data_IF_204211909071
#
_entry.id   IF_204211909071
#
_cell.length_a   1.000
_cell.length_b   1.000
_cell.length_c   1.000
_cell.angle_alpha   90.00
_cell.angle_beta   90.00
_cell.angle_gamma   90.00
#
_symmetry.space_group_name_H-M   'P 1'
#
loop_
_entity.id
_entity.type
_entity.pdbx_description
1 polymer ?
#
# COMPACT_ATOMS: atom_id res chain seq x y z
N UNK A 1 -8.72 -9.68 -8.04
CA UNK A 1 -8.81 -8.61 -9.40
C UNK A 1 -8.43 -9.22 -10.38
N UNK A 2 -8.60 -9.15 -11.74
CA UNK A 2 -8.07 -9.63 -12.85
C UNK A 2 -6.87 -8.46 -13.97
N UNK A 3 -5.66 -8.92 -13.80
CA UNK A 3 -5.01 -8.19 -14.26
C UNK A 3 -5.29 -7.31 -15.91
N UNK A 4 -5.70 -8.01 -16.63
CA UNK A 4 -6.69 -7.60 -17.56
C UNK A 4 -6.97 -5.97 -17.57
N UNK A 5 -8.35 -6.07 -16.76
CA UNK A 5 -8.74 -4.91 -16.06
C UNK A 5 -7.55 -3.44 -15.99
N UNK A 6 -6.44 -4.48 -14.90
CA UNK A 6 -6.05 -3.26 -13.86
C UNK A 6 -4.86 -3.03 -15.49
N UNK A 7 -4.61 -3.29 -16.12
CA UNK A 7 -3.20 -3.15 -17.06
C UNK A 7 -3.18 -1.88 -17.61
N UNK A 8 -4.16 -1.14 -17.77
CA UNK A 8 -4.57 0.60 -18.73
C UNK A 8 -4.52 1.03 -17.39
N UNK A 9 -5.03 1.17 -16.55
CA UNK A 9 -4.76 1.71 -15.21
C UNK A 9 -3.36 1.72 -14.39
N UNK A 10 -2.43 0.76 -14.56
CA UNK A 10 -1.13 0.76 -14.15
C UNK A 10 -0.07 1.66 -15.41
N UNK A 11 -0.80 1.40 -15.92
CA UNK A 11 0.43 1.82 -17.58
C UNK A 11 0.19 3.21 -17.58
N UNK A 12 -1.19 4.18 -17.15
CA UNK A 12 -2.02 5.58 -17.13
C UNK A 12 -1.45 6.29 -16.21
N UNK A 13 -2.01 5.46 -15.36
CA UNK A 13 -1.69 6.32 -13.92
C UNK A 13 -0.58 6.34 -12.80
N UNK A 14 -0.36 7.28 -12.13
CA UNK A 14 0.15 7.59 -11.05
C UNK A 14 0.47 6.45 -9.91
N UNK A 15 1.60 6.26 -9.10
CA UNK A 15 1.48 5.56 -7.84
C UNK A 15 0.86 6.06 -6.73
N UNK A 16 0.39 7.13 -6.63
CA UNK A 16 -0.63 7.80 -5.78
C UNK A 16 -1.80 7.75 -5.93
N UNK A 17 -2.07 7.72 -7.44
CA UNK A 17 -3.58 7.97 -8.22
C UNK A 17 -4.10 5.76 -8.21
N UNK A 18 -3.16 5.12 -7.89
CA UNK A 18 -3.24 4.03 -8.31
C UNK A 18 -3.48 3.52 -6.25
N UNK A 19 -2.85 4.25 -5.59
CA UNK A 19 -2.99 4.19 -4.22
C UNK A 19 -4.09 3.93 -3.79
N UNK A 20 -5.18 4.81 -4.03
CA UNK A 20 -6.69 5.41 -4.36
C UNK A 20 -7.46 4.12 -4.41
N UNK A 21 -7.11 3.68 -5.59
CA UNK A 21 -7.72 2.87 -5.88
C UNK A 21 -7.62 1.48 -5.95
N UNK A 22 -6.70 0.80 -5.16
CA UNK A 22 -6.47 -0.89 -4.92
C UNK A 22 -5.88 -0.44 -3.97
N UNK A 23 -6.24 -1.88 -2.64
CA UNK A 23 -5.94 -2.19 -1.86
C UNK A 23 -4.36 -2.67 -1.95
N UNK A 24 -4.01 -2.66 -0.93
CA UNK A 24 -2.40 -3.10 -0.61
C UNK A 24 -2.24 -4.94 -1.20
N UNK A 25 -3.52 -5.49 -0.73
CA UNK A 25 -3.65 -7.22 -0.59
C UNK A 25 -3.81 -7.32 -2.69
N UNK A 26 -4.73 -6.23 -3.17
CA UNK A 26 -4.90 -6.31 -4.44
C UNK A 26 -3.65 -5.87 -5.38
N UNK A 27 -3.13 -4.90 -4.81
CA UNK A 27 -1.27 -4.82 -5.50
C UNK A 27 -0.90 -5.88 -5.34
N UNK A 28 -0.70 -6.42 -3.99
CA UNK A 28 0.34 -7.97 -4.01
C UNK A 28 -0.14 -8.93 -4.99
N UNK A 29 -1.24 -9.24 -5.04
CA UNK A 29 -2.13 -10.29 -6.44
C UNK A 29 -1.87 -9.87 -7.29
N UNK A 30 -1.75 -8.57 -8.01
CA UNK A 30 -1.36 -8.07 -8.89
C UNK A 30 0.34 -7.93 -9.36
N UNK A 31 1.08 -7.71 -8.54
CA UNK A 31 2.57 -7.94 -8.20
C UNK A 31 2.47 -9.79 -9.13
N UNK A 32 2.45 -10.59 -8.32
CA UNK A 32 2.37 -12.05 -8.39
C UNK A 32 1.72 -12.28 -10.11
N UNK A 33 0.73 -12.09 -10.42
CA UNK A 33 0.02 -11.79 -11.78
C UNK A 33 0.94 -11.29 -12.49
N UNK A 34 1.68 -10.41 -12.45
CA UNK A 34 2.86 -9.75 -13.52
C UNK A 34 4.16 -10.67 -13.41
N UNK A 35 4.57 -11.00 -12.56
CA UNK A 35 5.66 -11.98 -12.61
C UNK A 35 5.34 -13.21 -13.03
N UNK A 36 4.16 -13.75 -12.92
CA UNK A 36 3.88 -14.90 -13.91
C UNK A 36 4.01 -14.75 -15.46
N UNK A 37 3.29 -13.22 -15.61
CA UNK A 37 3.17 -12.78 -17.17
C UNK A 37 4.42 -12.75 -16.98
N UNK A 38 5.11 -12.27 -16.44
CA UNK A 38 6.68 -11.91 -17.19
C UNK A 38 8.00 -13.26 -17.62
N UNK A 39 7.21 -13.95 -16.64
CA UNK A 39 8.09 -15.63 -17.07
C UNK A 39 7.57 -15.94 -18.14
N UNK A 40 6.36 -16.52 -18.08
CA UNK A 40 5.57 -16.89 -19.44
C UNK A 40 6.13 -16.09 -21.07
N UNK A 41 6.05 -15.02 -21.03
CA UNK A 41 6.59 -14.39 -22.03
C UNK A 41 8.31 -14.85 -22.27
N UNK A 42 9.05 -14.99 -21.40
CA UNK A 42 10.51 -15.32 -20.98
C UNK A 42 10.56 -16.55 -22.00
N UNK A 43 9.77 -17.34 -21.53
CA UNK A 43 9.59 -19.19 -21.94
C UNK A 43 9.04 -18.89 -23.31
N UNK A 44 8.30 -17.65 -23.94
CA UNK A 44 8.04 -18.10 -24.89
C UNK A 44 8.46 -16.97 -26.07
N UNK A 45 9.33 -16.18 -25.50
CA UNK A 45 10.35 -15.77 -26.31
C UNK A 45 11.71 -16.03 -26.39
N UNK A 46 12.33 -17.50 -25.96
CA UNK A 46 13.20 -17.98 -25.62
C UNK A 46 12.94 -19.17 -26.72
N UNK A 47 11.51 -19.61 -27.11
CA UNK A 47 11.29 -20.73 -28.48
C UNK A 47 11.74 -19.61 -29.32
N UNK A 48 11.17 -18.34 -29.65
CA UNK A 48 11.15 -17.80 -30.95
C UNK A 48 12.58 -17.68 -31.95
N UNK A 49 12.86 -18.41 -33.03
CA UNK A 49 13.52 -17.74 -33.85
C UNK A 49 13.62 -16.84 -34.81
N UNK A 50 12.35 -16.23 -35.23
CA UNK A 50 12.07 -14.96 -36.07
C UNK A 50 12.87 -13.79 -35.13
N UNK A 51 13.41 -12.82 -35.43
CA UNK A 51 13.95 -11.37 -34.75
C UNK A 51 12.71 -10.55 -34.90
N UNK A 52 11.94 -10.52 -35.47
CA UNK A 52 10.40 -9.68 -35.63
C UNK A 52 9.62 -10.04 -34.10
N UNK A 53 9.76 -11.65 -34.05
CA UNK A 53 8.85 -12.27 -32.66
C UNK A 53 9.72 -11.80 -31.67
N UNK A 54 10.90 -11.79 -31.53
CA UNK A 54 11.72 -11.34 -30.27
C UNK A 54 11.58 -10.06 -29.74
N UNK A 55 11.30 -9.16 -30.85
CA UNK A 55 11.19 -7.65 -30.90
C UNK A 55 9.94 -8.05 -29.95
N UNK A 56 9.06 -7.77 -30.44
CA UNK A 56 7.52 -8.27 -30.00
C UNK A 56 7.58 -8.71 -28.36
N UNK A 57 8.13 -9.59 -28.10
CA UNK A 57 8.20 -10.08 -26.91
C UNK A 57 8.68 -9.03 -25.60
N UNK A 58 9.96 -8.74 -26.28
CA UNK A 58 10.81 -7.33 -25.54
C UNK A 58 10.23 -6.66 -25.47
N UNK A 59 9.33 -6.17 -26.22
CA UNK A 59 8.00 -4.52 -26.13
C UNK A 59 6.81 -5.19 -24.71
N UNK A 60 6.51 -5.97 -25.06
CA UNK A 60 5.50 -6.62 -23.35
C UNK A 60 6.27 -6.74 -22.48
N UNK A 61 7.74 -7.56 -22.43
CA UNK A 61 8.48 -7.42 -21.17
C UNK A 61 8.92 -6.09 -20.73
N UNK A 62 9.21 -5.12 -21.50
CA UNK A 62 8.86 -3.85 -20.85
C UNK A 62 7.98 -3.19 -20.49
N UNK A 63 6.57 -3.45 -20.88
CA UNK A 63 5.38 -3.15 -20.34
C UNK A 63 5.19 -3.41 -19.03
N UNK A 64 5.28 -4.80 -18.81
CA UNK A 64 5.03 -5.90 -17.39
C UNK A 64 6.33 -5.28 -16.30
N UNK A 65 7.71 -4.56 -16.72
CA UNK A 65 8.11 -3.94 -16.40
C UNK A 65 8.27 -3.10 -15.97
N UNK A 66 7.23 -1.84 -16.48
CA UNK A 66 6.86 -0.84 -15.73
C UNK A 66 5.67 -0.88 -15.11
N UNK A 67 4.94 -1.30 -15.60
CA UNK A 67 3.53 -2.24 -14.68
C UNK A 67 3.87 -2.55 -13.17
N UNK A 68 5.19 -3.36 -13.12
CA UNK A 68 5.55 -3.92 -11.72
C UNK A 68 6.27 -2.86 -11.24
N UNK A 69 6.87 -1.89 -11.66
CA UNK A 69 7.52 -1.14 -11.09
C UNK A 69 6.82 -0.28 -10.27
N UNK A 70 5.82 0.10 -11.03
CA UNK A 70 4.59 1.21 -10.86
C UNK A 70 3.75 0.19 -9.55
N UNK A 71 3.55 -0.91 -9.51
CA UNK A 71 2.88 -1.66 -8.20
C UNK A 71 3.86 -1.65 -6.74
N UNK A 72 5.14 -2.04 -7.17
CA UNK A 72 5.88 -1.84 -6.15
C UNK A 72 6.28 -0.24 -5.72
N UNK A 73 5.97 0.65 -6.09
CA UNK A 73 6.04 2.24 -6.06
C UNK A 73 4.74 2.54 -5.37
N UNK A 74 3.73 1.74 -5.55
CA UNK A 74 2.35 2.01 -4.57
C UNK A 74 2.37 1.36 -3.50
N UNK A 75 2.55 0.13 -3.49
CA UNK A 75 2.79 -0.62 -1.93
C UNK A 75 4.00 -0.12 -1.42
N UNK A 76 5.04 0.39 -1.61
CA UNK A 76 5.71 1.19 -0.44
C UNK A 76 5.19 2.32 -0.44
N UNK A 77 4.21 3.40 -0.84
CA UNK A 77 3.67 4.22 -0.49
C UNK A 77 2.60 4.14 0.49
N UNK A 78 1.80 3.25 0.36
CA UNK A 78 0.94 2.61 1.01
C UNK A 78 1.60 2.08 2.89
N UNK A 79 2.75 1.41 2.51
CA UNK A 79 3.84 1.24 3.71
C UNK A 79 3.68 1.76 4.34
N UNK A 80 4.78 3.19 3.59
CA UNK A 80 4.81 4.51 4.58
C UNK A 80 3.85 5.60 4.87
N UNK A 81 3.00 5.60 4.76
CA UNK A 81 1.72 6.08 5.00
C UNK A 81 1.02 4.85 6.09
N UNK A 82 0.72 3.89 6.66
CA UNK A 82 0.67 3.08 7.30
C UNK A 82 1.80 2.79 8.30
N UNK A 83 2.81 3.38 8.31
CA UNK A 83 3.48 3.49 9.13
C UNK A 83 3.88 4.79 10.10
N UNK A 84 3.46 5.58 9.21
CA UNK A 84 3.17 7.01 9.70
C UNK A 84 1.94 7.18 10.41
N UNK A 85 0.76 6.88 10.20
CA UNK A 85 -0.63 6.49 11.02
C UNK A 85 -0.26 5.81 12.08
N UNK A 86 0.56 4.81 12.04
CA UNK A 86 0.61 4.02 13.38
C UNK A 86 1.52 5.08 14.37
N UNK A 87 2.28 5.51 14.16
CA UNK A 87 3.56 7.00 14.70
C UNK A 87 2.72 7.50 15.19
N UNK A 88 1.49 8.26 14.85
CA UNK A 88 0.26 9.15 15.04
C UNK A 88 -0.02 8.48 16.10
N UNK A 89 -1.35 7.72 16.01
CA UNK A 89 -1.65 6.85 16.81
C UNK A 89 -0.75 6.68 18.46
N UNK A 90 0.27 6.06 18.03
CA UNK A 90 0.82 6.17 19.14
C UNK A 90 1.44 7.57 19.93
N UNK A 91 1.66 8.69 19.26
CA UNK A 91 2.02 9.61 19.57
C UNK A 91 0.71 10.17 20.70
N UNK A 92 -0.70 10.38 19.82
CA UNK A 92 -1.73 10.68 20.61
C UNK A 92 -2.05 10.05 21.48
N UNK A 93 -1.52 8.54 21.86
CA UNK A 93 -1.89 7.98 22.97
C UNK A 93 -1.10 8.41 24.59
N UNK A 94 -0.01 8.43 23.91
CA UNK A 94 1.37 8.82 24.90
C UNK A 94 0.75 10.94 24.80
N UNK A 95 0.25 11.45 24.70
CA UNK A 95 0.04 13.05 25.10
C UNK A 95 -1.53 12.81 25.54
N UNK A 96 -2.45 11.55 25.29
CA UNK A 96 -4.03 11.18 26.39
C UNK A 96 -3.34 10.61 27.90
N UNK A 97 -2.15 10.23 28.02
CA UNK A 97 -1.44 9.32 29.14
C UNK A 97 -0.86 10.43 29.59
N UNK A 98 -0.28 11.52 29.12
CA UNK A 98 0.10 12.62 30.25
C UNK A 98 -0.64 13.59 30.35
N UNK A 99 -1.87 13.76 29.92
CA UNK A 99 -2.56 14.64 30.00
C UNK A 99 -3.84 13.95 31.48
N UNK A 100 -3.80 12.44 31.38
CA UNK A 100 -4.26 11.87 32.15
C UNK A 100 -3.61 12.11 33.56
N UNK A 101 -2.36 12.08 33.68
CA UNK A 101 -1.18 12.02 34.46
C UNK A 101 -1.50 13.40 35.30
N UNK A 102 -1.45 14.25 34.63
CA UNK A 102 -1.00 15.96 34.86
C UNK A 102 -2.90 16.03 35.58
N UNK A 103 -4.03 15.61 34.82
CA UNK A 103 -5.64 15.68 36.09
C UNK A 103 -5.20 14.82 36.56
N UNK A 104 -4.63 13.60 37.23
CA UNK A 104 -4.69 12.79 38.53
C UNK A 104 -3.89 13.60 39.20
N UNK A 105 -2.57 14.48 39.26
CA UNK A 105 -2.32 15.08 40.10
C UNK A 105 -2.81 16.33 40.39
N UNK A 106 -2.88 17.20 39.26
CA UNK A 106 -4.27 18.68 40.02
C UNK A 106 -4.87 18.19 40.43
N UNK A 107 -6.15 17.82 39.46
CA UNK A 107 -7.60 17.75 40.01
C UNK A 107 -7.48 17.01 42.19
N UNK A 108 -8.61 16.55 42.27
CA UNK A 108 -9.32 16.61 43.35
C UNK A 108 -9.50 15.26 43.34
N UNK A 109 -9.24 14.17 43.52
CA UNK A 109 -10.21 12.63 43.40
C UNK A 109 -11.25 12.70 43.10
N UNK A 110 -12.38 13.72 43.48
CA UNK A 110 -13.69 13.45 43.13
C UNK A 110 -13.77 13.82 42.19
N UNK A 111 -13.16 14.84 42.02
CA UNK A 111 -13.63 15.54 40.25
C UNK A 111 -12.71 14.54 39.41
N UNK A 112 -11.47 14.58 39.40
CA UNK A 112 -10.72 13.52 38.45
C UNK A 112 -11.78 12.24 38.24
N UNK A 113 -12.37 11.40 39.33
CA UNK A 113 -13.39 10.17 39.06
C UNK A 113 -14.32 10.37 38.18
N UNK A 114 -15.55 11.51 38.57
CA UNK A 114 -15.70 11.81 37.57
C UNK A 114 -15.68 12.47 36.22
N UNK A 115 -14.84 12.78 35.90
CA UNK A 115 -14.42 12.82 34.49
C UNK A 115 -13.86 11.90 33.88
N UNK A 116 -13.04 10.70 34.79
CA UNK A 116 -12.42 9.40 34.04
C UNK A 116 -13.91 8.50 33.44
N UNK A 117 -14.76 8.78 34.75
CA UNK A 117 -15.71 7.82 34.72
C UNK A 117 -16.73 8.21 33.17
N UNK A 118 -16.71 9.65 32.57
CA UNK A 118 -17.30 9.75 32.06
C UNK A 118 -16.77 9.97 30.51
N UNK A 119 -15.39 9.69 30.54
CA UNK A 119 -14.64 9.80 28.98
C UNK A 119 -14.57 7.98 28.93
N UNK A 120 -14.74 7.07 30.07
CA UNK A 120 -14.97 5.99 29.71
C UNK A 120 -16.20 4.94 28.69
N UNK A 121 -17.09 5.99 29.20
CA UNK A 121 -18.57 5.48 28.45
C UNK A 121 -18.64 6.40 27.20
N UNK A 122 -18.26 5.35 25.88
CA UNK A 122 -18.11 5.58 24.88
C UNK A 122 -18.46 4.16 24.30
#
# INVERSE_FOLDING_TARGET
MKLEHAQEALLSQSPLQLSQQFSRDDLIDLRDQLKAKREGLIESKDKCTNGNSIALFNVHLSEVKTMSTRVNQTISLLDVDAKVMKKNKAADQELAIRFFSVAKKELDSKTFNKIKEKAMVV
#
